data_IF_564381657365
#
_entry.id   IF_564381657365
#
_cell.length_a   1.000
_cell.length_b   1.000
_cell.length_c   1.000
_cell.angle_alpha   90.00
_cell.angle_beta   90.00
_cell.angle_gamma   90.00
#
_symmetry.space_group_name_H-M   'P 1'
#
loop_
_entity.id
_entity.type
_entity.pdbx_description
1 polymer ?
#
# COMPACT_ATOMS: atom_id res chain seq x y z
N UNK A 1 -1.50 33.45 -3.66
CA UNK A 1 -1.36 32.44 -4.76
C UNK A 1 -0.19 31.11 -4.78
N UNK A 2 0.86 31.84 -5.29
CA UNK A 2 2.09 31.24 -5.70
C UNK A 2 2.81 30.43 -3.99
N UNK A 3 2.64 31.00 -3.33
CA UNK A 3 3.32 30.92 -1.92
C UNK A 3 2.17 29.32 -1.36
N UNK A 4 0.76 29.60 -1.79
CA UNK A 4 0.08 28.19 -0.99
C UNK A 4 0.09 27.52 -2.24
N UNK A 5 0.49 27.45 -3.25
CA UNK A 5 1.05 26.77 -4.11
C UNK A 5 2.09 26.05 -4.26
N UNK A 6 3.35 26.60 -3.95
CA UNK A 6 4.30 25.74 -3.22
C UNK A 6 4.09 24.87 -2.05
N UNK A 7 3.22 25.38 -0.78
CA UNK A 7 3.02 24.71 0.17
C UNK A 7 2.00 23.43 -0.14
N UNK A 8 1.29 23.36 -1.12
CA UNK A 8 0.77 22.47 -2.02
C UNK A 8 1.56 21.08 -2.35
N UNK A 9 2.21 21.69 -3.20
CA UNK A 9 3.23 20.74 -3.82
C UNK A 9 4.55 20.21 -2.80
N UNK A 10 4.68 21.16 -2.34
CA UNK A 10 6.01 20.62 -0.63
C UNK A 10 4.81 19.23 0.17
N UNK A 11 3.52 19.14 -0.27
CA UNK A 11 2.67 18.04 0.50
C UNK A 11 3.51 16.76 0.37
N UNK A 12 4.78 16.47 -0.46
CA UNK A 12 5.30 15.25 -0.63
C UNK A 12 4.53 14.03 -1.39
N UNK A 13 3.56 14.01 -1.23
CA UNK A 13 2.51 12.86 -1.52
C UNK A 13 2.17 13.38 -3.11
N UNK A 14 1.87 14.82 -3.21
CA UNK A 14 1.09 14.92 -4.99
C UNK A 14 2.22 15.23 -5.79
N UNK A 15 3.74 15.20 -5.45
CA UNK A 15 5.08 15.49 -5.92
C UNK A 15 5.19 14.09 -6.68
N UNK A 16 4.83 13.00 -5.45
CA UNK A 16 5.32 11.29 -5.89
C UNK A 16 4.13 10.97 -6.86
N UNK A 17 2.89 11.34 -6.73
CA UNK A 17 2.09 11.01 -7.68
C UNK A 17 1.99 11.35 -8.80
N UNK A 18 1.97 12.92 -8.60
CA UNK A 18 2.56 13.75 -10.09
C UNK A 18 3.71 13.09 -11.17
N UNK A 19 4.82 12.36 -10.58
CA UNK A 19 6.25 11.93 -10.97
C UNK A 19 5.80 10.89 -11.80
N UNK A 20 4.94 9.84 -10.85
CA UNK A 20 4.49 8.75 -11.24
C UNK A 20 3.60 8.65 -12.70
N UNK A 21 2.19 10.02 -12.61
CA UNK A 21 1.55 9.47 -13.89
C UNK A 21 2.39 10.14 -14.86
N UNK A 22 3.17 10.57 -14.90
CA UNK A 22 4.24 11.77 -15.82
C UNK A 22 4.99 10.53 -16.57
N UNK A 23 6.03 9.83 -15.58
CA UNK A 23 7.03 8.80 -16.20
C UNK A 23 5.52 7.16 -16.82
N UNK A 24 4.55 7.18 -16.35
CA UNK A 24 3.75 6.35 -16.95
C UNK A 24 3.52 6.82 -18.57
N UNK A 25 3.17 7.46 -18.51
CA UNK A 25 2.78 8.48 -20.03
C UNK A 25 3.70 8.31 -20.80
N UNK A 26 5.04 9.57 -20.37
CA UNK A 26 6.24 8.87 -21.47
C UNK A 26 6.43 7.69 -21.86
N UNK A 27 6.37 6.59 -21.10
CA UNK A 27 6.90 4.88 -21.04
C UNK A 27 5.99 5.03 -22.08
N UNK A 28 4.45 5.05 -21.53
CA UNK A 28 3.49 4.56 -22.31
C UNK A 28 3.78 4.73 -23.82
N UNK A 29 3.97 6.26 -24.31
CA UNK A 29 4.16 7.08 -25.05
C UNK A 29 5.74 6.56 -26.45
N UNK A 30 6.29 6.01 -25.49
CA UNK A 30 7.61 5.57 -26.40
C UNK A 30 7.18 4.17 -27.02
N UNK A 31 6.21 3.13 -26.02
CA UNK A 31 5.81 2.02 -26.55
C UNK A 31 5.25 1.78 -27.35
N UNK A 32 3.93 2.90 -27.64
CA UNK A 32 3.30 2.65 -28.26
C UNK A 32 3.53 3.63 -30.13
N UNK A 33 4.57 4.31 -29.71
CA UNK A 33 5.31 4.92 -30.89
C UNK A 33 6.31 3.90 -31.48
N UNK A 34 6.80 2.57 -30.44
CA UNK A 34 7.28 1.14 -31.57
C UNK A 34 6.38 0.50 -31.39
N UNK A 35 5.07 0.36 -31.25
CA UNK A 35 3.86 -0.65 -31.92
C UNK A 35 4.26 -0.28 -33.40
N UNK A 36 3.47 1.12 -33.25
CA UNK A 36 2.65 1.80 -34.31
C UNK A 36 3.62 1.75 -35.66
N UNK A 37 5.24 2.37 -35.39
CA UNK A 37 5.93 2.16 -36.47
C UNK A 37 6.64 0.89 -36.88
N UNK A 38 6.62 0.08 -36.01
CA UNK A 38 7.42 -1.37 -35.89
C UNK A 38 6.64 -2.01 -36.11
N UNK A 39 5.88 -2.62 -35.31
CA UNK A 39 5.05 -3.52 -35.35
C UNK A 39 3.60 -3.87 -35.94
N UNK A 40 2.87 -2.77 -36.01
CA UNK A 40 1.72 -2.69 -37.12
C UNK A 40 2.02 -2.24 -38.31
N UNK A 41 3.35 -2.02 -38.83
CA UNK A 41 3.32 -2.81 -40.49
C UNK A 41 4.13 -4.15 -40.60
N UNK A 42 4.62 -4.77 -39.07
CA UNK A 42 4.69 -6.01 -39.69
C UNK A 42 3.97 -6.49 -39.33
N UNK A 43 3.25 -6.91 -38.71
CA UNK A 43 1.46 -7.41 -38.72
C UNK A 43 0.61 -6.83 -39.70
N UNK A 44 0.82 -5.89 -40.41
CA UNK A 44 0.10 -5.53 -41.75
C UNK A 44 0.66 -6.36 -43.00
N UNK A 45 2.11 -6.43 -43.14
CA UNK A 45 2.98 -7.49 -43.67
C UNK A 45 3.05 -8.54 -43.97
N UNK A 46 1.99 -9.24 -42.93
CA UNK A 46 2.19 -10.80 -42.81
C UNK A 46 0.18 -10.66 -42.70
N UNK A 47 -0.37 -10.42 -42.20
CA UNK A 47 -1.72 -9.84 -42.38
C UNK A 47 -1.77 -9.26 -43.18
N UNK A 48 -2.23 -9.38 -44.87
CA UNK A 48 -3.24 -8.50 -45.44
C UNK A 48 -3.31 -7.18 -45.19
N UNK A 49 -3.06 -6.60 -45.66
CA UNK A 49 -4.09 -4.83 -45.31
C UNK A 49 -5.53 -5.00 -45.87
N UNK A 50 -5.62 -5.59 -47.22
CA UNK A 50 -6.61 -6.03 -48.02
C UNK A 50 -7.48 -7.51 -47.59
N UNK A 51 -7.67 -7.33 -46.18
CA UNK A 51 -9.00 -8.26 -45.95
C UNK A 51 -9.56 -7.29 -46.03
N UNK A 52 -10.54 -7.09 -46.47
CA UNK A 52 -12.14 -6.80 -46.91
C UNK A 52 -13.24 -7.55 -46.03
N UNK A 53 -12.56 -8.68 -45.81
CA UNK A 53 -13.84 -9.51 -45.26
C UNK A 53 -14.10 -9.34 -43.81
N UNK A 54 -12.97 -8.12 -42.56
CA UNK A 54 -13.48 -7.95 -41.92
C UNK A 54 -13.49 -6.77 -41.23
N UNK A 55 -14.13 -5.55 -41.93
CA UNK A 55 -14.97 -4.36 -41.76
C UNK A 55 -16.09 -4.49 -42.66
N UNK A 56 -17.10 -4.27 -41.82
CA UNK A 56 -18.28 -4.06 -42.42
C UNK A 56 -18.87 -2.46 -42.32
N UNK A 57 -19.86 -1.74 -42.97
CA UNK A 57 -20.47 -0.51 -42.92
C UNK A 57 -21.66 -1.00 -42.71
N UNK A 58 -22.25 -0.82 -41.44
CA UNK A 58 -23.64 -0.74 -40.56
C UNK A 58 -24.74 -0.14 -41.68
N UNK A 59 -24.00 0.86 -42.30
CA UNK A 59 -24.80 1.63 -43.13
C UNK A 59 -23.97 2.29 -44.49
N UNK A 60 -24.46 1.37 -45.85
CA UNK A 60 -23.93 2.01 -46.49
C UNK A 60 -23.68 3.67 -46.76
N UNK A 61 -22.17 4.20 -47.62
CA UNK A 61 -21.84 5.57 -47.67
C UNK A 61 -22.06 6.36 -46.33
N UNK A 62 -21.35 5.76 -45.37
CA UNK A 62 -21.81 6.29 -44.39
C UNK A 62 -19.97 5.76 -43.73
N UNK A 63 -19.25 6.63 -43.77
CA UNK A 63 -17.65 6.35 -42.93
C UNK A 63 -17.72 6.59 -41.50
N UNK A 64 -18.48 6.82 -40.67
CA UNK A 64 -18.82 6.69 -39.50
C UNK A 64 -19.12 5.34 -39.03
N UNK A 65 -19.60 4.68 -39.60
CA UNK A 65 -19.96 3.43 -39.32
C UNK A 65 -19.85 2.03 -39.61
N UNK A 66 -18.35 2.25 -40.19
CA UNK A 66 -17.05 1.58 -40.25
C UNK A 66 -16.66 0.80 -38.77
N UNK A 67 -17.28 -0.48 -38.70
CA UNK A 67 -16.55 -1.50 -38.05
C UNK A 67 -15.58 -2.28 -38.41
N UNK A 68 -14.36 -1.70 -37.67
CA UNK A 68 -13.09 -2.48 -38.36
C UNK A 68 -12.90 -3.13 -37.21
N UNK A 69 -12.24 -4.45 -37.42
CA UNK A 69 -12.44 -5.89 -36.71
C UNK A 69 -10.75 -5.68 -36.47
N UNK A 70 -10.21 -5.56 -38.00
CA UNK A 70 -8.46 -5.30 -37.56
C UNK A 70 -8.34 -4.56 -37.23
N UNK A 71 -8.66 -3.14 -37.03
CA UNK A 71 -8.07 -2.26 -35.84
C UNK A 71 -8.45 -3.46 -34.18
N UNK A 72 -9.42 -3.97 -33.76
CA UNK A 72 -9.13 -4.37 -33.09
C UNK A 72 -7.97 -4.98 -32.51
N UNK A 73 -7.95 -6.00 -33.50
CA UNK A 73 -7.05 -7.09 -33.03
C UNK A 73 -5.54 -6.40 -33.05
N UNK A 74 -5.87 -5.25 -34.08
CA UNK A 74 -4.35 -4.67 -33.85
C UNK A 74 -3.92 -4.23 -32.25
N UNK A 75 -4.98 -2.91 -31.87
CA UNK A 75 -4.99 -2.67 -30.84
C UNK A 75 -4.82 -3.50 -29.46
N UNK A 76 -5.63 -5.05 -29.68
CA UNK A 76 -5.14 -6.32 -28.72
C UNK A 76 -3.48 -6.27 -28.70
N UNK A 77 -3.06 -6.75 -29.90
CA UNK A 77 -1.35 -7.11 -30.01
C UNK A 77 -0.79 -6.04 -28.91
N UNK A 78 -1.15 -4.95 -29.69
CA UNK A 78 -0.11 -3.90 -29.23
C UNK A 78 -0.51 -3.49 -27.38
N UNK A 79 -1.50 -3.67 -26.91
CA UNK A 79 -1.94 -4.05 -25.39
C UNK A 79 -1.20 -4.76 -24.73
N UNK A 80 -1.02 -6.32 -25.25
CA UNK A 80 -0.28 -7.53 -25.29
C UNK A 80 1.28 -7.15 -24.84
N UNK A 81 1.90 -6.56 -26.09
CA UNK A 81 3.17 -6.00 -25.99
C UNK A 81 3.74 -5.24 -25.15
N UNK A 82 2.82 -3.89 -24.78
CA UNK A 82 3.36 -3.09 -23.69
C UNK A 82 3.04 -3.90 -22.22
N UNK A 83 1.85 -4.53 -22.20
CA UNK A 83 2.10 -5.33 -20.64
C UNK A 83 3.05 -6.37 -20.83
N UNK A 84 3.60 -6.44 -22.06
CA UNK A 84 5.14 -7.49 -21.66
C UNK A 84 6.25 -6.88 -21.35
N UNK A 85 6.56 -5.89 -22.09
CA UNK A 85 7.26 -4.96 -22.34
C UNK A 85 7.37 -4.34 -20.27
N UNK A 86 6.41 -3.73 -20.14
CA UNK A 86 6.27 -3.38 -18.35
C UNK A 86 6.48 -4.73 -17.59
N UNK A 87 6.11 -6.22 -17.81
CA UNK A 87 6.42 -7.02 -17.24
C UNK A 87 7.74 -7.53 -16.80
N UNK A 88 8.21 -7.38 -18.00
CA UNK A 88 10.15 -7.67 -18.53
C UNK A 88 10.84 -6.82 -17.90
N UNK A 89 9.93 -5.21 -17.57
CA UNK A 89 11.28 -4.48 -17.10
C UNK A 89 11.10 -3.88 -15.96
N UNK A 90 9.91 -3.88 -15.54
CA UNK A 90 9.35 -3.46 -14.18
C UNK A 90 9.37 -4.52 -13.16
N UNK A 91 8.25 -5.81 -13.80
CA UNK A 91 8.17 -6.16 -12.45
C UNK A 91 9.17 -7.82 -12.52
N UNK A 92 9.47 -8.17 -13.53
CA UNK A 92 10.38 -8.98 -13.54
C UNK A 92 11.59 -9.17 -12.58
N UNK A 93 12.33 -7.72 -12.96
CA UNK A 93 13.32 -7.54 -12.20
C UNK A 93 12.89 -7.67 -10.91
N UNK A 94 11.97 -6.39 -9.82
CA UNK A 94 11.53 -6.43 -9.10
C UNK A 94 11.37 -7.75 -8.22
N UNK A 95 10.25 -8.86 -9.24
CA UNK A 95 10.22 -9.97 -8.69
C UNK A 95 11.53 -10.39 -8.08
N UNK A 96 12.32 -10.71 -9.20
CA UNK A 96 14.01 -11.03 -9.03
C UNK A 96 14.55 -10.43 -7.80
N UNK A 97 14.67 -9.44 -7.84
CA UNK A 97 15.49 -8.92 -5.70
C UNK A 97 14.33 -8.79 -4.98
N UNK A 98 13.19 -9.15 -5.26
CA UNK A 98 12.64 -9.57 -4.21
C UNK A 98 13.16 -10.84 -3.70
N UNK A 99 12.83 -11.67 -4.69
CA UNK A 99 13.21 -13.25 -4.33
C UNK A 99 14.77 -13.27 -3.95
N UNK A 100 15.85 -12.09 -4.46
CA UNK A 100 17.09 -12.38 -3.88
C UNK A 100 17.26 -11.88 -2.24
N UNK A 101 16.38 -10.95 -1.84
CA UNK A 101 16.20 -9.71 -0.62
C UNK A 101 15.74 -11.11 0.61
N UNK A 102 15.06 -12.09 -0.12
CA UNK A 102 13.84 -12.98 1.04
C UNK A 102 14.93 -14.06 0.50
N UNK A 103 16.52 -14.14 0.21
CA UNK A 103 17.36 -15.63 0.78
C UNK A 103 18.85 -15.22 0.92
N UNK A 104 18.52 -13.60 1.02
CA UNK A 104 20.22 -12.95 0.99
C UNK A 104 20.50 -11.90 2.10
N UNK A 105 20.13 -11.42 3.12
CA UNK A 105 19.83 -10.66 4.04
C UNK A 105 19.74 -9.28 3.98
N UNK A 106 19.53 -8.00 5.26
CA UNK A 106 18.98 -7.87 6.02
C UNK A 106 17.35 -7.29 5.63
N UNK A 107 16.36 -7.09 5.86
CA UNK A 107 15.03 -6.37 6.00
C UNK A 107 15.76 -4.92 5.66
N UNK A 108 15.92 -4.32 4.03
CA UNK A 108 15.61 -2.97 4.07
C UNK A 108 15.01 -2.25 5.04
N UNK A 109 15.42 -1.33 5.80
CA UNK A 109 15.08 -0.75 6.64
C UNK A 109 14.13 0.38 6.34
N UNK A 110 12.73 -0.28 6.06
CA UNK A 110 11.82 0.66 5.93
C UNK A 110 11.62 1.04 6.99
N UNK A 111 11.43 2.54 7.56
CA UNK A 111 11.11 2.74 8.95
C UNK A 111 9.75 2.36 9.19
N UNK A 112 9.91 1.22 10.23
CA UNK A 112 8.81 0.88 10.78
C UNK A 112 7.15 1.08 10.78
N UNK A 113 6.72 0.92 9.99
CA UNK A 113 5.31 1.59 9.39
C UNK A 113 4.20 1.86 11.13
N UNK A 114 3.62 2.59 11.57
CA UNK A 114 3.19 3.08 12.41
C UNK A 114 2.30 2.27 12.90
N UNK A 115 1.96 1.54 12.04
CA UNK A 115 1.27 -0.17 12.31
C UNK A 115 1.93 -1.10 12.99
N UNK A 116 3.55 -1.67 12.62
CA UNK A 116 4.46 -2.24 12.94
C UNK A 116 4.68 -1.58 14.44
N UNK A 117 4.72 -0.24 14.78
CA UNK A 117 5.31 0.33 15.75
C UNK A 117 4.26 0.17 17.04
N UNK A 118 3.30 0.19 16.63
CA UNK A 118 1.95 -0.11 17.22
C UNK A 118 1.80 -1.36 17.81
N UNK A 119 1.92 -2.41 16.75
CA UNK A 119 2.13 -3.84 17.43
C UNK A 119 3.08 -4.39 18.20
N UNK A 120 4.49 -3.56 18.25
CA UNK A 120 5.21 -3.83 18.92
C UNK A 120 5.20 -3.23 20.17
N UNK A 121 4.37 -2.06 20.62
CA UNK A 121 3.95 -1.75 21.68
C UNK A 121 2.78 -2.37 22.24
N UNK A 122 1.71 -2.99 21.80
CA UNK A 122 0.78 -3.65 22.23
C UNK A 122 1.12 -5.22 22.97
N UNK A 123 2.43 -5.96 21.87
CA UNK A 123 3.11 -6.91 22.58
C UNK A 123 3.81 -6.76 23.51
N UNK A 124 4.74 -5.51 23.51
CA UNK A 124 5.23 -5.06 25.19
C UNK A 124 4.59 -4.87 26.19
N UNK A 125 3.40 -4.04 25.88
CA UNK A 125 1.84 -4.35 26.84
C UNK A 125 1.65 -5.46 27.49
N UNK A 126 1.41 -6.46 26.75
CA UNK A 126 0.85 -7.74 26.94
C UNK A 126 1.70 -8.71 27.98
N UNK A 127 3.03 -8.39 27.29
CA UNK A 127 4.12 -8.99 28.32
C UNK A 127 4.37 -8.64 29.57
N UNK A 128 3.96 -6.81 29.72
CA UNK A 128 3.88 -6.02 30.41
C UNK A 128 2.68 -6.82 32.16
N UNK A 129 1.70 -6.98 31.47
CA UNK A 129 0.68 -7.12 32.62
C UNK A 129 0.88 -8.99 33.05
N UNK A 130 1.23 -9.66 32.00
CA UNK A 130 1.83 -11.08 32.51
C UNK A 130 2.62 -10.82 33.48
N UNK A 131 3.87 -10.23 33.44
CA UNK A 131 5.06 -9.57 34.36
C UNK A 131 4.32 -9.31 35.76
N UNK A 132 3.66 -8.23 35.93
CA UNK A 132 2.81 -7.72 36.87
C UNK A 132 1.55 -8.77 37.65
N UNK A 133 1.39 -9.87 37.19
CA UNK A 133 0.12 -10.75 37.19
C UNK A 133 1.18 -12.20 38.07
N UNK A 134 2.41 -12.38 37.65
CA UNK A 134 3.33 -13.29 38.48
C UNK A 134 3.63 -12.80 39.10
N UNK A 135 3.92 -11.39 39.36
CA UNK A 135 4.49 -10.79 40.42
C UNK A 135 3.51 -11.15 41.94
N UNK A 136 2.48 -10.67 41.91
CA UNK A 136 1.60 -10.59 42.46
C UNK A 136 1.48 -12.13 43.04
N UNK A 137 1.14 -12.79 42.26
CA UNK A 137 1.40 -14.58 42.84
C UNK A 137 2.35 -14.82 43.17
N UNK A 138 3.34 -14.56 43.38
CA UNK A 138 4.64 -14.66 44.18
C UNK A 138 4.55 -14.21 46.03
N UNK A 139 4.12 -13.21 45.61
CA UNK A 139 3.47 -12.52 47.29
C UNK A 139 2.62 -12.78 48.01
N UNK A 140 1.42 -13.39 47.09
CA UNK A 140 0.28 -14.51 47.95
C UNK A 140 0.40 -15.84 48.41
N UNK A 141 1.95 -16.16 48.01
CA UNK A 141 2.30 -17.54 48.73
C UNK A 141 3.34 -17.72 49.28
N UNK A 142 3.44 -16.23 50.36
CA UNK A 142 4.54 -16.19 51.49
C UNK A 142 3.78 -15.78 52.49
N UNK A 143 2.57 -15.11 52.34
CA UNK A 143 1.68 -14.73 53.66
C UNK A 143 1.06 -16.10 54.37
N UNK A 144 1.51 -16.75 55.02
CA UNK A 144 1.08 -17.37 56.15
C UNK A 144 0.51 -16.73 56.96
N UNK A 145 -0.62 -16.70 57.37
CA UNK A 145 -1.66 -15.94 58.90
C UNK A 145 -0.77 -16.10 60.27
N UNK A 146 -0.47 -14.82 60.35
CA UNK A 146 -0.52 -14.75 61.82
C UNK A 146 -2.28 -14.19 62.78
N UNK A 147 -2.82 -15.18 63.09
CA UNK A 147 -4.24 -15.36 63.75
C UNK A 147 -4.45 -13.71 64.35
N UNK A 148 -5.77 -13.75 64.52
CA UNK A 148 -6.30 -12.03 64.93
C UNK A 148 -6.71 -12.57 66.24
N UNK A 149 -6.24 -12.14 67.38
CA UNK A 149 -6.99 -11.79 68.85
C UNK A 149 -8.02 -10.58 69.10
N UNK A 150 -8.92 -11.03 69.30
CA UNK A 150 -10.30 -10.15 69.50
C UNK A 150 -9.86 -8.98 70.83
N UNK A 151 -10.27 -8.02 71.31
CA UNK A 151 -10.36 -7.53 72.12
C UNK A 151 -10.64 -6.28 71.86
N UNK A 152 -12.40 -5.67 72.10
CA UNK A 152 -12.36 -4.72 72.77
C UNK A 152 -12.17 -2.86 72.50
N UNK A 153 -13.22 -1.76 72.19
CA UNK A 153 -13.16 -0.82 73.30
C UNK A 153 -11.95 0.43 73.11
N UNK A 154 -12.71 1.64 72.30
CA UNK A 154 -13.04 2.44 72.87
C UNK A 154 -12.83 3.87 72.12
N UNK A 155 -13.98 5.06 71.39
CA UNK A 155 -13.99 5.92 71.05
C UNK A 155 -14.03 7.14 72.15
N UNK A 156 -13.66 8.31 72.57
CA UNK A 156 -14.16 9.14 71.52
C UNK A 156 -13.11 10.36 71.13
N UNK A 157 -13.57 11.24 70.50
CA UNK A 157 -13.14 12.88 70.60
C UNK A 157 -12.25 13.64 69.64
N UNK A 158 -12.37 14.87 69.39
CA UNK A 158 -11.89 15.73 68.77
C UNK A 158 -11.95 15.94 67.23
N UNK A 159 -13.08 16.42 66.47
CA UNK A 159 -13.31 17.96 66.31
C UNK A 159 -11.87 19.04 65.77
N UNK A 160 -12.12 19.62 64.47
CA UNK A 160 -11.38 20.51 63.33
C UNK A 160 -11.73 20.26 62.32
N UNK A 161 -12.64 20.90 61.58
CA UNK A 161 -12.52 22.00 61.34
C UNK A 161 -11.61 22.37 60.34
N UNK A 162 -11.84 22.61 58.69
CA UNK A 162 -12.60 23.17 58.15
C UNK A 162 -12.54 23.16 56.36
N UNK A 163 -13.24 23.37 55.88
CA UNK A 163 -12.87 24.91 54.79
C UNK A 163 -12.38 23.80 53.58
N UNK A 164 -13.63 24.38 52.27
CA UNK A 164 -13.82 23.76 51.00
C UNK A 164 -13.82 25.33 50.16
N UNK A 165 -12.62 25.45 49.07
CA UNK A 165 -12.52 25.88 48.42
C UNK A 165 -11.29 26.31 47.25
N UNK A 166 -11.79 25.35 46.01
CA UNK A 166 -11.77 26.35 44.53
C UNK A 166 -11.96 25.39 43.37
#
# INVERSE_FOLDING_TARGET
MLKGFRDFILRGNVIELATAVIIGGAFTAIVTAISDKIINPLIAAIGSPESPALSFYLREGVEATKVDIGAVITALINFLIVAAVVYFVIIAPMNKINELRKRGAPEEEVPPTSEELLAEIRDLIAQGQQNVVADQRFVEGASGTPGVPGGAQDMPNSAGEGDPRH
#
